data_IF_216975427576
#
_entry.id   IF_216975427576
#
_cell.length_a   1.000
_cell.length_b   1.000
_cell.length_c   1.000
_cell.angle_alpha   90.00
_cell.angle_beta   90.00
_cell.angle_gamma   90.00
#
_symmetry.space_group_name_H-M   'P 1'
#
loop_
_entity.id
_entity.type
_entity.pdbx_description
1 polymer ?
#
# COMPACT_ATOMS: atom_id res chain seq x y z
N UNK A 1 13.26 19.03 18.24
CA UNK A 1 12.14 19.72 19.06
C UNK A 1 11.44 19.87 18.13
N UNK A 2 12.01 20.68 17.13
CA UNK A 2 10.88 21.31 15.67
C UNK A 2 10.48 20.41 14.75
N UNK A 3 11.28 18.97 14.82
CA UNK A 3 10.66 17.50 14.29
C UNK A 3 9.87 16.76 14.57
N UNK A 4 10.29 16.82 16.05
CA UNK A 4 9.35 15.98 17.18
C UNK A 4 8.07 16.57 16.83
N UNK A 5 7.86 17.56 16.85
CA UNK A 5 6.75 18.51 17.40
C UNK A 5 5.56 18.18 15.87
N UNK A 6 6.65 18.23 14.61
CA UNK A 6 6.14 18.18 13.11
C UNK A 6 5.32 16.35 13.40
N UNK A 7 6.17 15.73 14.06
CA UNK A 7 5.35 14.63 13.87
C UNK A 7 4.76 13.66 14.49
N UNK A 8 4.52 14.69 15.89
CA UNK A 8 3.90 13.89 16.89
C UNK A 8 2.04 14.83 16.03
N UNK A 9 2.19 15.87 15.34
CA UNK A 9 1.71 16.93 14.58
C UNK A 9 0.89 15.11 13.65
N UNK A 10 1.68 15.20 12.92
CA UNK A 10 1.33 14.33 11.79
C UNK A 10 0.49 12.98 12.38
N UNK A 11 1.37 12.54 13.06
CA UNK A 11 0.60 11.29 13.98
C UNK A 11 -0.35 11.58 14.63
N UNK A 12 -0.91 12.87 15.16
CA UNK A 12 -1.89 13.00 15.76
C UNK A 12 -2.90 13.07 14.90
N UNK A 13 -2.72 13.53 13.65
CA UNK A 13 -4.24 13.74 12.34
C UNK A 13 -4.25 12.80 11.66
N UNK A 14 -3.21 11.44 11.80
CA UNK A 14 -3.32 9.88 11.14
C UNK A 14 -4.38 9.63 12.07
N UNK A 15 -4.22 9.76 13.68
CA UNK A 15 -4.72 9.03 14.63
C UNK A 15 -6.27 9.24 14.37
N UNK A 16 -6.82 10.24 13.65
CA UNK A 16 -7.80 10.61 13.23
C UNK A 16 -8.71 10.16 11.72
N UNK A 17 -7.61 10.09 10.95
CA UNK A 17 -7.61 9.68 9.68
C UNK A 17 -7.86 8.61 9.07
N UNK A 18 -7.04 7.72 9.88
CA UNK A 18 -6.92 5.91 9.34
C UNK A 18 -7.97 5.39 10.08
N UNK A 19 -8.65 6.01 11.23
CA UNK A 19 -10.27 5.30 11.47
C UNK A 19 -11.02 4.99 10.57
N UNK A 20 -11.30 6.42 10.16
CA UNK A 20 -12.08 7.14 8.76
C UNK A 20 -12.13 5.93 7.60
N UNK A 21 -10.74 5.97 7.27
CA UNK A 21 -10.37 5.15 6.03
C UNK A 21 -10.87 3.89 6.29
N UNK A 22 -10.57 3.48 7.13
CA UNK A 22 -10.31 1.83 7.42
C UNK A 22 -11.93 1.72 7.79
N UNK A 23 -12.62 2.47 8.20
CA UNK A 23 -14.51 1.97 8.39
C UNK A 23 -15.34 2.54 6.67
N UNK A 24 -14.40 3.40 6.18
CA UNK A 24 -15.25 3.55 4.37
C UNK A 24 -15.02 2.11 3.94
N UNK A 25 -13.28 1.91 3.88
CA UNK A 25 -12.84 0.59 3.08
C UNK A 25 -13.94 -0.26 3.97
N UNK A 26 -14.28 -0.92 4.85
CA UNK A 26 -14.68 -1.95 5.35
C UNK A 26 -15.96 -1.82 5.13
N UNK A 27 -16.77 -0.69 4.85
CA UNK A 27 -18.26 -0.47 4.54
C UNK A 27 -18.70 -0.91 2.86
N UNK A 28 -17.09 -0.46 1.98
CA UNK A 28 -17.57 -0.97 0.87
C UNK A 28 -16.85 -2.15 0.67
N UNK A 29 -16.66 -2.88 1.80
CA UNK A 29 -15.96 -4.45 1.69
C UNK A 29 -14.92 -4.84 0.76
N UNK A 30 -13.81 -3.30 0.97
CA UNK A 30 -12.46 -3.00 0.32
C UNK A 30 -11.74 -3.57 1.47
N UNK A 31 -10.54 -4.55 0.81
CA UNK A 31 -9.77 -4.96 1.56
C UNK A 31 -9.30 -3.71 2.46
N UNK A 32 -8.52 -4.39 3.72
CA UNK A 32 -8.39 -3.39 4.87
C UNK A 32 -8.05 -4.09 6.33
N UNK A 33 -7.08 -3.57 6.44
CA UNK A 33 -6.73 -4.48 7.49
C UNK A 33 -7.21 -3.54 9.25
N UNK A 34 -6.83 -3.91 10.74
CA UNK A 34 -7.06 -2.95 11.44
C UNK A 34 -5.83 -1.85 12.09
N UNK A 35 -6.47 -0.87 12.39
CA UNK A 35 -5.37 0.05 12.39
C UNK A 35 -4.78 0.01 13.56
N UNK A 36 -3.71 -0.54 13.42
CA UNK A 36 -2.75 -1.18 14.87
C UNK A 36 -1.52 -0.26 15.23
N UNK A 37 -1.24 0.52 13.12
CA UNK A 37 0.32 1.34 13.08
C UNK A 37 -0.10 2.74 13.18
N UNK A 38 1.33 3.47 13.66
CA UNK A 38 0.67 4.67 13.27
C UNK A 38 0.52 5.56 11.85
N UNK A 39 1.10 4.77 11.50
CA UNK A 39 1.00 5.78 9.69
C UNK A 39 1.32 4.26 8.70
N UNK A 40 0.09 3.28 8.85
CA UNK A 40 0.28 2.46 7.67
C UNK A 40 -1.25 1.56 8.39
N UNK A 41 -1.73 1.26 7.63
CA UNK A 41 -2.86 -0.28 7.35
C UNK A 41 -2.46 -1.03 6.75
N UNK A 42 -2.45 -2.68 6.94
CA UNK A 42 -1.78 -3.33 6.66
C UNK A 42 -3.00 -4.50 6.54
N UNK A 43 -2.90 -5.16 5.46
CA UNK A 43 -3.73 -6.75 5.23
C UNK A 43 -2.63 -7.68 4.98
N UNK A 44 -2.77 -9.12 5.41
CA UNK A 44 -1.96 -10.18 5.03
C UNK A 44 -2.78 -10.41 3.52
N UNK A 45 -3.00 -11.07 2.65
CA UNK A 45 -3.13 -11.49 1.62
C UNK A 45 -2.56 -12.67 1.07
N UNK A 46 -1.14 -13.14 1.31
CA UNK A 46 -0.79 -13.98 1.25
C UNK A 46 0.50 -14.68 2.04
N UNK A 47 1.11 -15.69 1.97
CA UNK A 47 2.75 -15.35 2.64
C UNK A 47 3.74 -14.58 2.06
N UNK A 48 4.07 -14.01 2.78
CA UNK A 48 5.03 -12.81 2.35
C UNK A 48 4.34 -11.36 1.71
N UNK A 49 3.11 -11.40 1.77
CA UNK A 49 2.14 -10.55 0.46
C UNK A 49 1.23 -9.51 1.77
N UNK A 50 1.46 -8.26 1.19
CA UNK A 50 1.18 -7.60 2.03
C UNK A 50 -0.16 -6.07 1.31
N UNK A 51 -1.47 -6.24 1.46
CA UNK A 51 -1.78 -4.75 1.00
C UNK A 51 -2.11 -3.91 1.96
N UNK A 52 -1.76 -2.59 1.67
CA UNK A 52 -1.31 -1.40 2.64
C UNK A 52 -1.43 -0.10 2.45
N UNK A 53 -2.38 0.43 2.81
CA UNK A 53 -2.24 2.12 2.94
C UNK A 53 -1.64 2.66 3.53
N UNK A 54 -0.58 3.19 3.43
CA UNK A 54 0.59 3.93 3.76
C UNK A 54 1.01 5.07 3.74
N UNK A 55 0.95 6.18 5.06
CA UNK A 55 1.26 7.41 5.23
C UNK A 55 2.60 8.34 5.64
N UNK A 56 3.62 7.83 5.33
CA UNK A 56 4.83 8.47 5.71
C UNK A 56 4.50 10.24 5.38
N UNK A 57 5.73 10.24 6.48
CA UNK A 57 5.70 12.11 6.70
C UNK A 57 6.61 12.83 5.88
N UNK A 58 7.24 12.37 5.17
CA UNK A 58 7.93 13.06 4.36
C UNK A 58 8.08 12.81 2.92
N UNK A 59 7.42 11.65 2.93
CA UNK A 59 7.45 10.85 1.10
C UNK A 59 5.69 10.95 0.68
N UNK A 60 5.10 10.55 -0.24
CA UNK A 60 3.85 10.59 -0.70
C UNK A 60 3.16 9.23 -0.31
N UNK A 61 1.78 9.67 0.16
CA UNK A 61 0.91 8.73 0.75
C UNK A 61 1.06 7.54 -0.74
N UNK A 62 0.39 6.54 -0.14
CA UNK A 62 -0.02 5.50 -1.25
C UNK A 62 -0.70 4.19 -0.83
N UNK A 63 -1.27 3.69 -1.48
CA UNK A 63 -1.53 2.02 -1.81
C UNK A 63 -0.33 1.13 -2.08
N UNK A 64 -0.14 -0.14 -1.86
CA UNK A 64 0.75 -0.65 -2.66
C UNK A 64 0.23 -1.77 -2.27
N UNK A 65 1.19 -2.89 -2.78
CA UNK A 65 1.04 -4.58 -2.66
C UNK A 65 2.65 -4.42 -1.89
N UNK A 66 2.46 -4.72 -1.09
CA UNK A 66 3.96 -5.12 -0.24
C UNK A 66 4.83 -6.49 -0.09
N UNK A 67 5.90 -6.91 -0.72
CA UNK A 67 6.45 -8.59 -0.68
C UNK A 67 7.79 -8.25 -0.12
N UNK A 68 7.42 -9.34 0.86
CA UNK A 68 8.67 -9.48 1.99
C UNK A 68 9.12 -10.69 2.51
N UNK A 69 9.76 -11.56 2.16
CA UNK A 69 9.58 -12.91 3.02
C UNK A 69 10.61 -13.00 3.56
N UNK A 70 11.59 -11.94 4.16
CA UNK A 70 13.03 -11.84 5.07
C UNK A 70 13.69 -11.22 4.70
N UNK A 71 14.68 -11.32 5.31
CA UNK A 71 15.98 -10.48 5.54
C UNK A 71 17.00 -11.34 4.90
N UNK A 72 17.11 -12.72 4.57
CA UNK A 72 18.27 -13.76 4.26
C UNK A 72 18.11 -13.82 2.76
N UNK A 73 19.71 -13.71 2.54
CA UNK A 73 19.83 -14.33 1.08
C UNK A 73 18.64 -14.85 0.20
N UNK A 74 18.11 -15.87 0.74
CA UNK A 74 17.32 -16.78 -0.01
C UNK A 74 16.10 -16.20 0.12
N UNK A 75 15.85 -15.56 1.05
CA UNK A 75 14.16 -14.84 1.46
C UNK A 75 14.09 -13.56 0.11
N UNK A 76 15.12 -12.68 0.46
CA UNK A 76 15.36 -11.65 -0.91
C UNK A 76 14.86 -12.47 -2.07
N UNK A 77 15.69 -13.36 -2.73
CA UNK A 77 15.69 -14.17 -3.77
C UNK A 77 14.08 -14.29 -3.72
N UNK A 78 13.85 -15.22 -3.16
CA UNK A 78 12.28 -15.36 -3.17
C UNK A 78 11.08 -14.99 -3.10
N UNK A 79 11.24 -13.47 -2.66
CA UNK A 79 10.31 -12.28 -2.77
C UNK A 79 10.40 -11.78 -4.22
N UNK A 80 11.71 -11.76 -4.46
CA UNK A 80 12.10 -11.10 -5.96
C UNK A 80 11.61 -12.07 -7.39
N UNK A 81 11.51 -13.54 -6.71
CA UNK A 81 10.79 -14.03 -7.77
C UNK A 81 9.19 -14.27 -7.78
N UNK A 82 8.51 -14.22 -6.52
CA UNK A 82 7.05 -13.38 -6.70
C UNK A 82 6.93 -11.88 -7.53
N UNK A 83 8.25 -11.04 -7.14
CA UNK A 83 7.84 -9.76 -7.65
C UNK A 83 8.07 -9.74 -9.25
N UNK A 84 8.77 -10.37 -9.68
CA UNK A 84 9.14 -10.99 -11.05
C UNK A 84 8.18 -11.45 -11.87
N UNK A 85 7.36 -12.33 -11.22
CA UNK A 85 6.10 -12.85 -11.81
C UNK A 85 5.17 -11.73 -11.92
N UNK A 86 4.73 -10.93 -10.80
CA UNK A 86 3.61 -9.79 -10.84
C UNK A 86 4.59 -9.13 -12.34
N UNK A 87 5.86 -8.53 -12.12
CA UNK A 87 6.21 -7.71 -13.51
C UNK A 87 6.35 -8.37 -15.19
N UNK A 88 5.99 -9.43 -14.45
CA UNK A 88 5.72 -10.08 -16.37
C UNK A 88 4.41 -10.04 -16.66
N UNK A 89 3.63 -9.80 -15.79
CA UNK A 89 2.11 -9.29 -16.17
C UNK A 89 1.66 -8.18 -15.88
N UNK A 90 2.72 -6.83 -16.21
CA UNK A 90 2.70 -5.82 -16.10
C UNK A 90 1.65 -4.83 -16.80
N UNK A 91 1.45 -5.35 -18.20
CA UNK A 91 0.40 -4.85 -19.14
C UNK A 91 -0.98 -4.80 -18.61
N UNK A 92 -0.88 -6.25 -18.47
CA UNK A 92 -2.46 -6.66 -18.13
C UNK A 92 -2.67 -6.31 -16.50
N UNK A 93 -2.06 -6.23 -15.64
CA UNK A 93 -2.09 -5.93 -14.46
C UNK A 93 -2.18 -3.86 -14.78
N UNK A 94 -1.69 -3.67 -15.13
CA UNK A 94 -2.02 -1.75 -15.39
C UNK A 94 -3.28 -1.62 -16.22
N UNK A 95 -3.43 -2.21 -17.25
CA UNK A 95 -4.59 -2.18 -18.31
C UNK A 95 -5.70 -2.43 -17.00
N UNK A 96 -5.76 -3.80 -16.57
CA UNK A 96 -7.45 -3.87 -15.80
C UNK A 96 -7.11 -2.78 -14.49
N UNK A 97 -6.30 -2.34 -13.79
CA UNK A 97 -5.95 -1.09 -12.68
C UNK A 97 -6.48 -0.13 -13.32
N UNK A 98 -6.46 0.42 -14.90
CA UNK A 98 -6.53 1.04 -15.39
C UNK A 98 -5.79 2.60 -15.78
N UNK A 99 -4.64 2.02 -15.44
CA UNK A 99 -3.29 3.22 -15.30
C UNK A 99 -1.93 3.07 -14.97
N UNK A 100 -0.73 3.86 -14.86
CA UNK A 100 -0.18 3.44 -14.70
C UNK A 100 0.85 2.82 -13.14
N UNK A 101 1.00 1.95 -12.48
CA UNK A 101 1.76 1.91 -11.15
C UNK A 101 3.38 2.33 -11.11
N UNK A 102 4.01 2.12 -10.01
CA UNK A 102 4.91 2.48 -9.41
C UNK A 102 5.59 0.85 -9.54
N UNK A 103 6.21 0.63 -9.72
CA UNK A 103 6.93 -1.26 -9.82
C UNK A 103 8.28 -0.84 -9.30
N UNK A 104 8.44 -0.77 -7.84
CA UNK A 104 9.55 -0.36 -7.07
C UNK A 104 10.13 -1.61 -6.91
N UNK A 105 11.37 -1.64 -7.11
CA UNK A 105 12.76 -2.84 -7.17
C UNK A 105 14.18 -2.73 -7.19
N UNK A 106 13.96 -1.26 -7.45
CA UNK A 106 15.62 -0.99 -7.44
C UNK A 106 16.58 -0.99 -6.47
N UNK A 107 17.38 -1.59 -6.30
CA UNK A 107 18.48 -1.44 -5.01
C UNK A 107 18.54 -2.55 -4.59
N UNK A 108 19.61 -3.35 -2.84
CA UNK A 108 19.31 -4.02 -2.21
C UNK A 108 18.46 -3.49 -1.27
N UNK A 109 17.35 -4.72 -1.77
CA UNK A 109 16.01 -4.27 -0.53
C UNK A 109 15.37 -5.56 -0.44
N UNK A 110 14.94 -5.45 0.98
CA UNK A 110 14.22 -6.83 1.61
C UNK A 110 12.81 -7.34 1.19
N UNK A 111 12.62 -5.93 0.29
CA UNK A 111 10.79 -5.71 0.07
C UNK A 111 11.13 -5.19 -1.39
N UNK A 112 10.05 -5.24 -1.74
CA UNK A 112 9.62 -5.25 -3.65
C UNK A 112 8.22 -4.49 -3.01
N UNK A 113 7.32 -3.61 -4.07
CA UNK A 113 6.19 -3.26 -4.04
C UNK A 113 5.53 -2.85 -5.37
N UNK A 114 4.52 -2.78 -4.95
CA UNK A 114 3.50 -2.74 -6.27
C UNK A 114 2.54 -1.43 -5.95
N UNK A 115 2.84 0.12 -6.48
CA UNK A 115 2.07 1.10 -5.46
C UNK A 115 1.96 2.25 -6.95
N UNK A 116 0.42 2.83 -6.11
CA UNK A 116 0.07 3.90 -6.42
C UNK A 116 0.75 4.73 -5.71
N UNK A 117 0.75 6.08 -5.97
CA UNK A 117 1.69 7.22 -5.05
C UNK A 117 0.62 8.10 -5.32
N UNK A 118 0.31 9.29 -4.13
CA UNK A 118 -0.67 10.02 -4.00
C UNK A 118 0.11 11.87 -3.89
N UNK A 119 0.71 12.03 -4.66
CA UNK A 119 1.90 13.33 -4.62
C UNK A 119 1.12 14.63 -4.33
N UNK A 120 -0.32 14.90 -4.44
CA UNK A 120 -1.12 15.63 -4.19
C UNK A 120 -1.68 15.46 -2.91
N UNK A 121 -1.44 14.74 -2.17
CA UNK A 121 -2.70 14.07 -1.06
C UNK A 121 -1.35 15.26 -0.04
N UNK A 122 -2.62 15.93 1.07
CA UNK A 122 -1.81 16.56 2.23
C UNK A 122 -2.98 16.33 3.52
N UNK A 123 -2.64 15.89 4.26
CA UNK A 123 -3.02 15.19 5.54
C UNK A 123 -3.68 16.30 6.30
N UNK A 124 -2.93 17.74 6.25
CA UNK A 124 -3.27 18.78 6.97
C UNK A 124 -4.41 19.52 6.17
N UNK A 125 -4.91 19.14 4.87
CA UNK A 125 -5.98 19.83 4.53
C UNK A 125 -7.38 18.93 5.05
N UNK A 126 -7.79 18.88 6.03
CA UNK A 126 -8.74 17.60 6.64
C UNK A 126 -10.46 18.22 5.95
N UNK A 127 -10.33 19.69 5.25
CA UNK A 127 -11.36 19.79 4.17
C UNK A 127 -11.52 18.84 3.07
N UNK A 128 -10.51 17.89 2.92
CA UNK A 128 -10.13 17.01 1.40
C UNK A 128 -10.29 15.39 2.21
N UNK A 129 -10.59 15.72 3.25
CA UNK A 129 -10.62 13.93 3.72
C UNK A 129 -11.38 13.39 3.24
N UNK A 130 -12.98 13.66 2.90
CA UNK A 130 -13.56 12.82 2.63
C UNK A 130 -13.25 12.25 1.06
N UNK A 131 -12.74 13.27 0.08
CA UNK A 131 -12.83 12.97 -1.20
C UNK A 131 -11.03 12.10 -1.30
N UNK A 132 -9.99 11.92 -0.10
CA UNK A 132 -8.99 11.62 -0.50
C UNK A 132 -9.50 9.83 -0.22
N UNK A 133 -9.95 9.58 1.04
CA UNK A 133 -10.63 8.38 1.58
C UNK A 133 -11.33 7.56 0.61
N UNK A 134 -12.20 8.48 -0.48
CA UNK A 134 -13.53 7.94 -1.67
C UNK A 134 -12.13 7.70 -2.65
N UNK A 135 -11.07 8.20 -2.88
CA UNK A 135 -10.36 7.93 -4.32
C UNK A 135 -9.30 7.05 -3.84
N UNK A 136 -8.66 7.16 -2.79
CA UNK A 136 -7.71 5.85 -1.95
C UNK A 136 -8.64 4.46 -1.78
N UNK A 137 -9.94 4.47 -1.35
CA UNK A 137 -10.47 3.25 -1.09
C UNK A 137 -10.50 2.30 -2.29
N UNK A 138 -11.32 3.31 -3.50
CA UNK A 138 -11.64 3.48 -4.90
C UNK A 138 -10.21 2.52 -5.47
N UNK A 139 -9.21 2.97 -5.13
CA UNK A 139 -8.19 3.16 -6.20
C UNK A 139 -7.67 1.72 -5.39
N UNK A 140 -7.86 1.06 -4.42
CA UNK A 140 -7.26 0.11 -3.19
C UNK A 140 -8.29 -1.06 -4.02
N UNK A 141 -9.23 -0.86 -4.02
CA UNK A 141 -9.88 -1.96 -4.47
C UNK A 141 -9.85 -2.26 -6.18
N UNK A 142 -9.42 -1.21 -7.07
CA UNK A 142 -8.65 -1.67 -8.35
C UNK A 142 -7.81 -2.36 -8.26
N UNK A 143 -6.65 -1.82 -7.44
CA UNK A 143 -5.36 -2.70 -7.44
C UNK A 143 -5.77 -4.03 -7.02
N UNK A 144 -5.94 -4.19 -5.70
CA UNK A 144 -6.56 -5.87 -5.33
C UNK A 144 -7.49 -6.45 -6.58
N UNK A 145 -8.08 -5.98 -7.40
CA UNK A 145 -9.12 -6.77 -7.99
C UNK A 145 -8.00 -7.26 -9.34
N UNK A 146 -6.58 -6.07 -9.86
CA UNK A 146 -5.76 -5.95 -10.65
C UNK A 146 -5.09 -7.51 -10.15
N UNK A 147 -4.90 -7.30 -8.88
CA UNK A 147 -3.60 -8.18 -8.56
C UNK A 147 -4.42 -9.63 -8.27
N UNK A 148 -5.33 -9.56 -8.05
CA UNK A 148 -5.91 -11.35 -7.71
C UNK A 148 -5.28 -12.29 -8.50
N UNK A 149 -5.98 -12.27 -10.04
CA UNK A 149 -5.74 -13.02 -10.91
C UNK A 149 -4.27 -13.28 -10.93
N UNK A 150 -3.60 -12.52 -10.76
CA UNK A 150 -1.64 -12.97 -11.15
C UNK A 150 -1.28 -13.60 -9.65
N UNK A 151 -2.11 -13.97 -8.75
CA UNK A 151 -1.20 -14.39 -7.53
C UNK A 151 -1.03 -16.06 -7.85
N UNK A 152 0.35 -16.22 -7.34
CA UNK A 152 1.19 -17.05 -7.47
C UNK A 152 0.81 -17.91 -6.20
N UNK A 153 0.28 -19.86 -6.49
CA UNK A 153 -0.20 -20.08 -5.03
C UNK A 153 1.19 -20.53 -5.04
N UNK A 154 1.81 -20.31 -3.35
CA UNK A 154 2.95 -20.40 -2.77
C UNK A 154 3.03 -22.01 -2.36
N UNK A 155 1.69 -22.73 -2.31
CA UNK A 155 1.80 -24.47 -2.27
C UNK A 155 2.18 -24.98 -3.94
N UNK A 156 2.49 -24.05 -5.20
CA UNK A 156 3.35 -25.13 -6.25
C UNK A 156 3.88 -24.34 -6.40
#
# INVERSE_FOLDING_TARGET
MLMDMAEEHHDGLLAKFLPMLAKEANERKVICGNVTHKQWISKSVSKGMKMSYVFPKTIPARIEMWICHGKEEEDVDSAHEVFKHFLSKKTEIEASYGGSLNWNYEGRRTAFSIQQDYHDFRLSDDSKWTYWIDRIVTDMKKLDDALIPHYINSRN
#
